data_IF_681837159371
#
_entry.id   IF_681837159371
#
_cell.length_a   1.000
_cell.length_b   1.000
_cell.length_c   1.000
_cell.angle_alpha   90.00
_cell.angle_beta   90.00
_cell.angle_gamma   90.00
#
_symmetry.space_group_name_H-M   'P 1'
#
loop_
_entity.id
_entity.type
_entity.pdbx_description
1 polymer ?
#
# COMPACT_ATOMS: atom_id res chain seq x y z
N UNK A 1 -4.55 18.82 -12.50
CA UNK A 1 -4.93 19.73 -11.16
C UNK A 1 -6.28 19.17 -10.01
N UNK A 2 -7.30 18.61 -10.65
CA UNK A 2 -8.06 18.25 -9.58
C UNK A 2 -6.86 16.92 -9.04
N UNK A 3 -6.86 16.18 -9.83
CA UNK A 3 -5.75 14.68 -9.73
C UNK A 3 -5.02 15.20 -8.80
N UNK A 4 -4.24 16.20 -8.43
CA UNK A 4 -3.11 16.72 -7.90
C UNK A 4 -3.66 16.69 -6.04
N UNK A 5 -4.88 17.71 -6.30
CA UNK A 5 -5.26 17.74 -5.07
C UNK A 5 -5.87 16.69 -4.16
N UNK A 6 -6.49 16.00 -5.06
CA UNK A 6 -7.48 14.97 -4.72
C UNK A 6 -6.43 13.53 -4.32
N UNK A 7 -4.89 13.62 -5.02
CA UNK A 7 -3.85 12.82 -4.86
C UNK A 7 -2.84 13.48 -3.86
N UNK A 8 -2.68 14.34 -3.21
CA UNK A 8 -2.18 15.16 -2.42
C UNK A 8 -2.94 15.06 -0.94
N UNK A 9 -4.14 15.50 -1.45
CA UNK A 9 -5.11 15.18 -0.27
C UNK A 9 -4.64 13.42 0.50
N UNK A 10 -5.26 12.34 -0.34
CA UNK A 10 -4.83 11.17 0.18
C UNK A 10 -3.75 11.00 0.46
N UNK A 11 -2.77 11.03 0.07
CA UNK A 11 -1.45 10.92 0.51
C UNK A 11 -0.83 11.55 1.75
N UNK A 12 -1.59 12.35 1.85
CA UNK A 12 -1.50 13.29 3.38
C UNK A 12 -2.09 12.12 4.57
N UNK A 13 -3.69 11.61 4.28
CA UNK A 13 -3.77 10.38 5.20
C UNK A 13 -3.66 9.36 5.58
N UNK A 14 -2.84 9.02 4.07
CA UNK A 14 -1.93 7.75 3.57
C UNK A 14 -0.79 8.15 4.83
N UNK A 15 0.17 9.33 4.69
CA UNK A 15 1.24 9.05 5.08
C UNK A 15 1.09 9.52 6.96
N UNK A 16 0.06 10.70 7.27
CA UNK A 16 -0.09 10.85 8.47
C UNK A 16 -0.91 9.56 9.42
N UNK A 17 -2.37 9.29 8.62
CA UNK A 17 -2.68 7.61 9.44
C UNK A 17 -1.90 6.55 9.54
N UNK A 18 -1.73 6.36 8.40
CA UNK A 18 -0.44 5.23 8.29
C UNK A 18 0.38 4.73 8.85
N UNK A 19 1.15 5.69 9.14
CA UNK A 19 2.19 6.01 10.25
C UNK A 19 1.74 6.08 11.48
N UNK A 20 0.67 6.46 11.44
CA UNK A 20 0.35 6.41 13.76
C UNK A 20 -0.21 5.02 13.51
N UNK A 21 -1.31 4.40 12.75
CA UNK A 21 -1.62 3.12 13.13
C UNK A 21 -0.27 2.17 12.47
N UNK A 22 0.47 2.27 12.28
CA UNK A 22 1.82 1.46 12.31
C UNK A 22 2.61 1.22 13.66
N UNK A 23 2.44 2.79 14.39
CA UNK A 23 3.38 3.27 15.35
C UNK A 23 2.50 2.30 16.50
N UNK A 24 1.19 2.53 16.33
CA UNK A 24 0.86 1.83 17.42
C UNK A 24 0.15 0.05 17.25
N UNK A 25 0.92 -0.52 16.01
CA UNK A 25 1.25 -2.09 15.94
C UNK A 25 -0.72 -2.36 15.63
N UNK A 26 -1.36 -1.46 15.04
CA UNK A 26 -3.00 -1.68 14.99
C UNK A 26 -2.80 -3.13 13.95
N UNK A 27 -3.68 -4.12 14.48
CA UNK A 27 -4.25 -5.40 13.41
C UNK A 27 -4.63 -4.34 12.12
N UNK A 28 -4.87 -5.26 11.25
CA UNK A 28 -5.58 -4.37 9.70
C UNK A 28 -5.43 -2.96 9.43
N UNK A 29 -4.53 -2.27 10.03
CA UNK A 29 -4.46 -0.74 9.55
C UNK A 29 -4.28 -0.55 7.90
N UNK A 30 -3.74 -2.08 7.47
CA UNK A 30 -4.36 -1.82 5.90
C UNK A 30 -5.34 -1.88 5.33
N UNK A 31 -6.72 -2.48 5.63
CA UNK A 31 -7.94 -2.39 5.64
C UNK A 31 -8.53 -1.10 6.00
N UNK A 32 -8.14 -1.01 7.25
CA UNK A 32 -8.42 0.47 7.07
C UNK A 32 -7.94 1.81 6.42
N UNK A 33 -7.19 1.63 6.04
CA UNK A 33 -6.70 2.91 5.44
C UNK A 33 -7.22 2.88 3.60
N UNK A 34 -7.39 1.65 3.13
CA UNK A 34 -8.19 1.40 2.14
C UNK A 34 -9.69 1.69 2.12
N UNK A 35 -10.39 1.51 3.19
CA UNK A 35 -11.62 2.31 3.65
C UNK A 35 -11.76 3.61 3.68
N UNK A 36 -10.66 4.12 4.33
CA UNK A 36 -9.95 5.98 4.12
C UNK A 36 -9.90 6.02 2.91
N UNK A 37 -9.28 5.49 1.54
CA UNK A 37 -9.23 5.55 0.51
C UNK A 37 -10.22 5.64 -0.05
N UNK A 38 -10.99 5.05 -0.08
CA UNK A 38 -12.64 4.28 -1.29
C UNK A 38 -13.70 5.46 -0.56
N UNK A 39 -13.60 6.29 0.75
CA UNK A 39 -14.33 7.10 1.49
C UNK A 39 -13.99 8.63 0.19
N UNK A 40 -12.44 8.75 0.52
CA UNK A 40 -11.80 10.32 0.10
C UNK A 40 -11.95 10.13 -1.24
N UNK A 41 -11.95 8.74 -2.38
CA UNK A 41 -11.50 9.24 -3.79
C UNK A 41 -13.00 9.07 -4.29
N UNK A 42 -14.06 8.29 -3.37
CA UNK A 42 -15.24 8.14 -3.43
C UNK A 42 -16.25 9.46 -3.70
N UNK A 43 -15.61 10.60 -2.48
CA UNK A 43 -15.93 11.99 -2.37
C UNK A 43 -15.63 12.92 -3.79
N UNK A 44 -14.14 12.57 -3.70
CA UNK A 44 -13.29 13.52 -5.00
C UNK A 44 -14.70 13.53 -6.42
N UNK A 45 -14.45 11.95 -6.66
CA UNK A 45 -15.19 11.72 -8.05
C UNK A 45 -16.63 12.21 -7.68
N UNK A 46 -17.22 12.29 -6.87
CA UNK A 46 -18.88 12.93 -6.81
C UNK A 46 -18.18 14.42 -6.79
N UNK A 47 -17.76 15.15 -6.30
CA UNK A 47 -17.58 16.55 -6.73
C UNK A 47 -17.05 17.11 -8.15
N UNK A 48 -16.31 16.29 -8.45
CA UNK A 48 -15.42 16.41 -9.98
C UNK A 48 -15.41 14.88 -10.93
N UNK A 49 -17.03 14.47 -11.42
CA UNK A 49 -16.76 13.67 -12.01
C UNK A 49 -16.05 13.34 -13.36
N UNK A 50 -14.74 13.31 -13.67
CA UNK A 50 -13.93 13.51 -14.46
C UNK A 50 -13.55 12.30 -14.85
N UNK A 51 -13.42 11.49 -15.86
CA UNK A 51 -13.03 10.60 -16.40
C UNK A 51 -11.07 9.78 -15.95
N UNK A 52 -11.00 9.33 -15.04
CA UNK A 52 -9.49 9.12 -14.85
C UNK A 52 -9.04 9.93 -13.95
N UNK A 53 -9.68 10.76 -13.04
CA UNK A 53 -9.14 11.34 -11.89
C UNK A 53 -9.00 10.71 -11.09
N UNK A 54 -9.29 9.03 -10.32
CA UNK A 54 -9.06 8.77 -9.62
C UNK A 54 -7.47 7.89 -9.59
N UNK A 55 -7.53 7.30 -10.86
CA UNK A 55 -5.91 6.59 -11.41
C UNK A 55 -5.05 7.97 -11.02
N UNK A 56 -5.43 8.59 -11.84
CA UNK A 56 -4.46 9.79 -12.11
C UNK A 56 -4.14 10.41 -10.21
N UNK A 57 -4.93 10.01 -9.29
CA UNK A 57 -4.70 11.17 -8.29
C UNK A 57 -4.03 9.72 -7.01
N UNK A 58 -4.57 8.47 -7.86
CA UNK A 58 -3.40 7.29 -7.08
C UNK A 58 -2.04 6.90 -7.30
N UNK A 59 -1.78 7.36 -8.84
CA UNK A 59 -0.54 8.02 -9.14
C UNK A 59 -0.11 9.20 -7.98
N UNK A 60 -0.35 9.91 -8.16
CA UNK A 60 0.32 10.78 -7.34
C UNK A 60 0.72 10.50 -5.71
N UNK A 61 -0.96 9.84 -5.43
CA UNK A 61 -0.93 9.51 -3.72
C UNK A 61 0.09 8.00 -3.34
N UNK A 62 0.58 7.46 -4.70
CA UNK A 62 1.38 6.34 -4.58
C UNK A 62 2.90 7.33 -4.67
N UNK A 63 3.40 7.65 -5.49
CA UNK A 63 4.55 8.83 -5.32
C UNK A 63 4.89 9.38 -3.86
N UNK A 64 4.17 10.15 -3.56
CA UNK A 64 3.96 10.93 -2.40
C UNK A 64 4.68 10.00 -1.13
N UNK A 65 3.92 8.90 -1.17
CA UNK A 65 3.89 7.46 -0.31
C UNK A 65 5.68 7.33 -0.14
N UNK A 66 6.02 7.32 -1.43
CA UNK A 66 7.23 6.63 -2.15
C UNK A 66 8.26 7.70 -1.54
N UNK A 67 8.23 8.99 -1.14
CA UNK A 67 8.95 9.80 -0.57
C UNK A 67 8.98 9.91 1.08
N UNK A 68 8.25 9.10 1.51
CA UNK A 68 7.51 8.92 3.24
C UNK A 68 9.11 8.21 3.74
N UNK A 69 9.70 8.46 5.12
CA UNK A 69 10.06 7.43 5.40
C UNK A 69 10.50 6.04 5.84
N UNK A 70 9.60 5.46 5.04
CA UNK A 70 8.90 4.14 5.17
C UNK A 70 10.21 3.20 4.56
N UNK A 71 10.81 2.33 4.59
CA UNK A 71 11.43 1.49 3.71
C UNK A 71 11.02 0.19 3.44
N UNK A 72 9.67 0.14 3.26
CA UNK A 72 9.15 -1.17 2.39
C UNK A 72 8.04 -0.13 1.27
N UNK A 73 8.23 0.07 0.81
CA UNK A 73 7.51 1.26 -0.32
C UNK A 73 6.48 0.56 -1.59
N UNK A 74 7.01 -0.19 -1.84
CA UNK A 74 6.46 -1.09 -3.20
C UNK A 74 4.33 -1.59 -2.97
N UNK A 75 5.05 -2.50 -1.81
CA UNK A 75 3.63 -2.90 -1.62
C UNK A 75 2.34 -2.16 -1.37
N UNK A 76 2.75 -0.81 0.09
CA UNK A 76 1.62 0.43 0.36
C UNK A 76 1.50 1.12 -1.30
N UNK A 77 2.06 0.97 -2.45
CA UNK A 77 1.64 1.85 -3.30
C UNK A 77 1.45 0.93 -4.70
N UNK A 78 1.54 -0.19 -4.60
CA UNK A 78 0.70 -0.87 -5.63
C UNK A 78 -0.36 -1.46 -4.79
N UNK A 79 -0.80 -1.28 -3.64
CA UNK A 79 -2.27 -1.77 -3.24
C UNK A 79 -2.93 -0.04 -3.57
N UNK A 80 -2.48 0.90 -3.53
CA UNK A 80 -3.27 2.37 -3.77
C UNK A 80 -3.58 2.39 -5.25
N UNK A 81 -2.60 1.86 -5.91
CA UNK A 81 -2.93 2.45 -7.00
C UNK A 81 -3.63 1.12 -7.92
N UNK A 82 -3.91 -0.08 -7.37
CA UNK A 82 -4.55 -1.16 -6.94
C UNK A 82 -6.12 -0.52 -7.48
N UNK A 83 -6.41 0.29 -5.59
CA UNK A 83 -7.66 0.52 -4.94
C UNK A 83 -8.11 1.98 -5.91
N UNK A 84 -7.23 2.56 -6.62
CA UNK A 84 -7.34 3.45 -7.10
C UNK A 84 -8.01 3.34 -8.67
N UNK A 85 -7.32 2.19 -9.43
CA UNK A 85 -7.55 1.65 -10.16
C UNK A 85 -9.23 1.03 -10.82
N UNK A 86 -9.27 0.33 -9.63
CA UNK A 86 -10.62 -0.24 -9.48
C UNK A 86 -12.08 0.88 -9.25
N UNK A 87 -11.77 1.64 -8.11
CA UNK A 87 -12.56 2.36 -8.02
C UNK A 87 -12.87 3.37 -9.34
N UNK A 88 -11.52 3.91 -10.21
CA UNK A 88 -12.01 4.04 -11.31
C UNK A 88 -13.03 3.75 -12.48
N UNK A 89 -12.35 2.44 -12.64
CA UNK A 89 -13.09 1.32 -13.82
C UNK A 89 -14.61 1.44 -13.31
N UNK A 90 -14.95 0.75 -12.04
CA UNK A 90 -16.41 0.59 -11.41
C UNK A 90 -17.06 2.02 -11.87
N UNK A 91 -17.01 3.47 -11.67
CA UNK A 91 -17.42 4.24 -11.88
C UNK A 91 -17.29 4.75 -13.13
N UNK A 92 -16.26 4.46 -14.33
CA UNK A 92 -16.36 4.54 -15.66
C UNK A 92 -17.67 3.73 -15.87
N UNK A 93 -17.44 2.37 -15.61
CA UNK A 93 -18.53 1.31 -16.42
C UNK A 93 -20.16 1.83 -15.69
N UNK A 94 -20.04 1.73 -14.45
CA UNK A 94 -21.70 1.98 -14.31
C UNK A 94 -22.15 3.63 -13.65
N UNK A 95 -21.17 4.46 -14.27
CA UNK A 95 -21.36 6.19 -14.37
C UNK A 95 -21.51 6.74 -12.77
N UNK A 96 -21.62 7.75 -12.59
CA UNK A 96 -22.00 8.71 -11.35
C UNK A 96 -23.15 8.24 -10.85
N UNK A 97 -23.65 7.05 -9.95
CA UNK A 97 -24.87 6.78 -9.42
C UNK A 97 -24.15 5.73 -8.17
N UNK A 98 -24.81 5.65 -7.25
CA UNK A 98 -24.88 5.14 -6.08
C UNK A 98 -23.98 3.66 -5.84
N UNK A 99 -24.69 2.83 -6.84
CA UNK A 99 -24.75 1.77 -7.32
C UNK A 99 -22.87 1.33 -7.42
N UNK A 100 -22.81 2.11 -8.58
CA UNK A 100 -21.42 2.21 -9.02
C UNK A 100 -19.98 2.30 -7.86
N UNK A 101 -20.53 3.51 -6.81
CA UNK A 101 -19.42 3.64 -5.52
C UNK A 101 -19.48 2.90 -4.53
N UNK A 102 -20.39 2.25 -4.84
CA UNK A 102 -20.74 0.35 -3.58
C UNK A 102 -19.46 -0.32 -4.69
N UNK A 103 -19.81 -0.51 -5.93
CA UNK A 103 -19.41 -1.91 -6.50
C UNK A 103 -17.85 -1.38 -6.62
N UNK A 104 -17.38 -0.16 -6.52
CA UNK A 104 -16.21 0.25 -6.36
C UNK A 104 -15.61 -0.10 -4.98
N UNK A 105 -16.11 0.77 -4.21
CA UNK A 105 -15.74 0.46 -2.43
C UNK A 105 -15.64 -1.24 -2.36
N UNK A 106 -16.85 -2.29 -2.59
CA UNK A 106 -16.56 -3.44 -2.41
C UNK A 106 -15.07 -4.08 -3.24
N UNK A 107 -15.09 -3.54 -4.27
CA UNK A 107 -13.80 -4.30 -5.00
C UNK A 107 -12.61 -3.61 -4.50
N UNK A 108 -12.65 -2.51 -4.13
CA UNK A 108 -11.28 -1.74 -3.58
C UNK A 108 -10.42 -2.60 -2.15
N UNK A 109 -11.90 -2.92 -1.63
CA UNK A 109 -11.77 -3.22 0.25
C UNK A 109 -11.07 -4.80 -0.53
N UNK A 110 -11.83 -5.70 -1.20
CA UNK A 110 -11.62 -7.39 -1.57
C UNK A 110 -10.13 -7.07 -2.08
N UNK A 111 -9.67 -5.88 -3.09
CA UNK A 111 -8.14 -5.81 -3.45
C UNK A 111 -6.95 -5.98 -2.56
N UNK A 112 -7.83 -5.29 -1.17
CA UNK A 112 -6.11 -5.36 0.28
C UNK A 112 -6.48 -7.00 0.11
N UNK A 113 -7.56 -8.07 0.38
CA UNK A 113 -7.34 -9.51 0.86
C UNK A 113 -7.02 -9.74 0.08
N UNK A 114 -6.55 -9.25 -1.63
CA UNK A 114 -5.99 -10.07 -2.26
C UNK A 114 -4.79 -9.80 -2.56
N UNK A 115 -4.39 -8.58 -2.36
CA UNK A 115 -3.27 -8.10 -2.47
C UNK A 115 -2.28 -9.08 -1.17
N UNK A 116 -3.03 -8.82 0.08
CA UNK A 116 -2.14 -9.81 1.43
C UNK A 116 -1.87 -10.82 0.84
N UNK A 117 -3.12 -11.85 0.55
CA UNK A 117 -2.63 -13.34 -0.01
C UNK A 117 -1.94 -13.85 -1.12
N UNK A 118 -1.87 -12.92 -2.19
CA UNK A 118 -0.38 -12.68 -3.29
C UNK A 118 1.06 -12.73 -2.23
N UNK A 119 0.87 -11.65 -1.66
CA UNK A 119 2.75 -11.14 -1.15
C UNK A 119 2.57 -12.33 -0.16
N UNK A 120 1.69 -12.49 0.66
CA UNK A 120 2.43 -14.13 1.18
C UNK A 120 2.55 -15.38 0.94
N UNK A 121 2.00 -15.52 -0.72
CA UNK A 121 1.76 -16.42 -1.42
C UNK A 121 3.38 -16.37 -2.40
N UNK A 122 3.98 -15.04 -2.96
CA UNK A 122 4.92 -14.69 -3.41
C UNK A 122 6.40 -14.69 -2.27
N UNK A 123 5.86 -14.53 -0.77
CA UNK A 123 7.30 -14.89 0.08
C UNK A 123 7.32 -15.91 0.15
N UNK A 124 6.16 -16.43 0.88
CA UNK A 124 6.39 -17.83 1.36
C UNK A 124 5.87 -19.15 0.22
N UNK A 125 5.33 -18.82 -0.76
CA UNK A 125 5.24 -20.04 -1.92
C UNK A 125 3.84 -21.14 -1.12
N UNK A 126 3.52 -21.90 -1.72
CA UNK A 126 2.48 -22.85 -2.04
C UNK A 126 2.12 -23.65 -0.67
N UNK A 127 3.45 -23.75 -0.54
CA UNK A 127 3.70 -24.34 0.93
C UNK A 127 3.23 -23.85 2.45
N UNK A 128 2.91 -22.67 2.15
CA UNK A 128 1.99 -21.51 3.21
C UNK A 128 0.80 -21.91 3.26
N UNK A 129 0.07 -22.63 1.66
CA UNK A 129 -1.49 -23.14 1.95
C UNK A 129 -1.29 -24.45 2.40
N UNK A 130 -0.27 -25.27 2.22
CA UNK A 130 -0.68 -26.88 2.91
C UNK A 130 -0.40 -26.80 4.62
N UNK A 131 0.31 -26.04 4.85
CA UNK A 131 0.80 -25.71 6.66
C UNK A 131 -0.89 -24.91 6.81
N UNK A 132 -1.75 -23.25 6.58
CA UNK A 132 -2.82 -23.49 6.39
C UNK A 132 -3.91 -24.71 6.18
N UNK A 133 -3.65 -25.30 5.29
CA UNK A 133 -4.49 -26.20 5.43
C UNK A 133 -4.37 -27.53 6.33
N UNK A 134 -3.30 -27.84 6.71
CA UNK A 134 -2.91 -28.91 7.80
C UNK A 134 -3.20 -28.61 8.84
N UNK A 135 -3.13 -27.27 9.65
CA UNK A 135 -3.40 -26.61 10.62
C UNK A 135 -4.82 -26.21 10.74
N UNK A 136 -5.86 -26.72 10.02
CA UNK A 136 -7.10 -26.29 9.74
C UNK A 136 -7.72 -27.80 10.26
N UNK A 137 -7.07 -28.60 9.33
CA UNK A 137 -7.44 -30.22 9.60
C UNK A 137 -7.10 -30.63 11.13
N UNK A 138 -6.21 -29.97 11.53
CA UNK A 138 -5.78 -30.65 12.93
C UNK A 138 -6.60 -29.76 13.85
N UNK A 139 -7.01 -28.34 14.05
CA UNK A 139 -7.98 -27.72 14.58
C UNK A 139 -9.58 -28.23 14.92
N UNK A 140 -10.09 -28.88 13.32
CA UNK A 140 -10.76 -29.59 13.12
C UNK A 140 -11.13 -31.21 14.28
N UNK A 141 -9.99 -31.69 14.34
CA UNK A 141 -9.63 -32.80 14.97
C UNK A 141 -9.01 -32.63 16.48
N UNK A 142 -9.30 -31.63 17.07
CA UNK A 142 -9.22 -31.32 18.49
C UNK A 142 -10.31 -30.20 18.78
N UNK A 143 -11.11 -29.64 17.98
CA UNK A 143 -12.49 -28.86 18.56
C UNK A 143 -13.52 -29.86 18.31
N UNK A 144 -13.63 -30.84 17.63
CA UNK A 144 -14.88 -32.25 17.00
C UNK A 144 -15.82 -31.32 16.18
N UNK A 145 -15.60 -30.26 15.86
CA UNK A 145 -16.49 -29.26 14.72
C UNK A 145 -16.53 -29.61 13.44
N UNK A 146 -17.41 -30.23 12.99
CA UNK A 146 -18.16 -30.01 11.35
C UNK A 146 -17.14 -29.18 10.59
N UNK A 147 -17.12 -29.55 9.11
CA UNK A 147 -16.37 -28.68 8.05
C UNK A 147 -16.93 -27.41 7.82
N UNK A 148 -18.26 -26.95 8.57
CA UNK A 148 -19.02 -25.61 8.45
C UNK A 148 -17.94 -24.54 9.00
N UNK A 149 -17.33 -25.01 10.40
CA UNK A 149 -16.76 -23.96 10.63
C UNK A 149 -15.71 -23.20 9.65
N UNK A 150 -14.92 -23.62 8.80
CA UNK A 150 -14.09 -23.09 7.83
C UNK A 150 -14.82 -22.00 7.14
N UNK A 151 -16.16 -22.56 6.56
CA UNK A 151 -17.29 -21.72 5.28
C UNK A 151 -17.74 -20.31 6.26
N UNK A 152 -18.17 -20.70 7.49
CA UNK A 152 -18.44 -19.13 8.68
C UNK A 152 -17.45 -18.71 8.56
N UNK A 153 -16.14 -18.87 9.01
CA UNK A 153 -14.68 -18.18 9.06
C UNK A 153 -14.85 -17.18 8.25
N UNK A 154 -14.82 -18.22 6.65
CA UNK A 154 -14.23 -17.00 5.44
C UNK A 154 -15.23 -16.13 4.92
N UNK A 155 -16.77 -16.60 5.50
CA UNK A 155 -17.58 -15.52 5.29
C UNK A 155 -18.20 -14.63 6.04
N UNK A 156 -17.24 -14.43 7.34
CA UNK A 156 -16.93 -14.07 8.25
C UNK A 156 -16.41 -12.78 7.69
N UNK A 157 -15.02 -12.83 7.32
CA UNK A 157 -14.56 -12.21 6.70
C UNK A 157 -14.60 -11.00 5.65
N UNK A 158 -14.91 -12.17 4.89
CA UNK A 158 -16.08 -11.97 3.57
C UNK A 158 -17.35 -11.02 4.11
N UNK A 159 -17.76 -11.19 4.88
CA UNK A 159 -18.99 -10.22 5.16
C UNK A 159 -18.30 -8.56 5.59
N UNK A 160 -17.00 -8.77 6.51
CA UNK A 160 -16.31 -7.52 7.21
C UNK A 160 -15.44 -6.98 5.57
N UNK A 161 -15.15 -7.17 5.14
CA UNK A 161 -14.79 -6.18 3.78
C UNK A 161 -15.84 -6.50 2.64
N UNK A 162 -16.96 -6.85 2.73
CA UNK A 162 -18.35 -6.30 1.98
C UNK A 162 -19.14 -5.28 2.67
N UNK A 163 -18.87 -4.89 4.11
CA UNK A 163 -19.56 -4.48 4.79
C UNK A 163 -18.74 -2.67 5.04
N UNK A 164 -16.97 -3.10 4.75
CA UNK A 164 -16.26 -2.02 4.77
C UNK A 164 -16.68 -1.20 3.84
N UNK A 165 -16.57 -1.91 2.24
CA UNK A 165 -16.98 -1.69 0.92
C UNK A 165 -17.93 -0.98 0.66
N UNK A 166 -19.67 -1.51 1.14
CA UNK A 166 -20.77 -0.60 1.30
C UNK A 166 -20.72 0.62 1.93
N UNK A 167 -19.68 0.32 3.22
CA UNK A 167 -20.28 1.73 4.25
C UNK A 167 -19.50 2.66 3.70
N UNK A 168 -17.87 2.24 2.97
CA UNK A 168 -17.25 3.30 2.42
C UNK A 168 -17.41 4.37 1.14
N UNK A 169 -17.99 3.18 0.18
CA UNK A 169 -18.69 3.53 -0.98
C UNK A 169 -20.06 4.65 -0.48
N UNK A 170 -20.73 4.18 0.75
CA UNK A 170 -21.83 5.11 0.51
C UNK A 170 -21.87 6.30 1.35
N UNK A 171 -21.09 6.27 2.42
CA UNK A 171 -20.42 7.92 3.00
C UNK A 171 -19.53 8.39 2.16
N UNK A 172 -18.94 8.19 1.04
CA UNK A 172 -18.07 8.78 0.53
C UNK A 172 -18.95 9.50 -0.60
N UNK A 173 -19.92 8.52 -1.15
CA UNK A 173 -21.52 9.10 -2.49
C UNK A 173 -22.23 10.24 -1.53
N UNK A 174 -22.56 9.92 0.03
CA UNK A 174 -22.93 11.34 0.92
C UNK A 174 -22.14 12.09 1.25
N UNK A 175 -21.49 11.80 1.60
CA UNK A 175 -20.34 13.27 1.87
C UNK A 175 -20.48 14.04 0.46
N UNK A 176 -19.55 13.59 -0.82
CA UNK A 176 -19.92 14.18 -2.27
C UNK A 176 -20.76 14.74 -2.20
N UNK A 177 -22.13 14.43 -2.21
CA UNK A 177 -23.63 14.80 -2.36
C UNK A 177 -23.68 16.20 -1.46
N UNK A 178 -23.40 16.30 -0.21
CA UNK A 178 -23.09 17.56 0.62
C UNK A 178 -22.40 18.43 0.49
N UNK A 179 -21.48 18.00 -0.30
CA UNK A 179 -20.32 19.59 -0.22
C UNK A 179 -20.67 19.64 -1.48
N UNK A 180 -20.96 19.42 -2.81
CA UNK A 180 -21.78 19.99 -4.16
C UNK A 180 -22.93 20.87 -4.20
N UNK A 181 -23.40 20.81 -2.95
CA UNK A 181 -24.46 21.72 -2.20
C UNK A 181 -24.44 23.04 -1.32
N UNK A 182 -23.08 22.89 -0.96
CA UNK A 182 -22.48 24.04 -0.18
C UNK A 182 -21.52 25.20 -0.46
N UNK A 183 -21.31 24.88 -1.77
CA UNK A 183 -20.23 25.83 -2.70
C UNK A 183 -20.53 26.82 -2.86
N UNK A 184 -21.00 27.57 -1.77
CA UNK A 184 -20.97 29.09 -1.68
C UNK A 184 -20.47 29.94 -0.05
N UNK A 185 -18.88 29.85 -0.71
CA UNK A 185 -18.60 30.83 0.78
C UNK A 185 -16.80 30.66 -0.14
N UNK A 186 -16.64 31.98 -0.06
CA UNK A 186 -15.23 32.67 -1.08
C UNK A 186 -15.28 33.58 0.46
N UNK A 187 -13.65 32.54 1.27
CA UNK A 187 -13.40 33.56 2.35
C UNK A 187 -11.66 34.06 2.05
N UNK A 188 -11.16 34.89 1.80
CA UNK A 188 -10.21 35.04 1.42
C UNK A 188 -8.93 35.48 3.09
N UNK A 189 -7.93 34.47 2.46
CA UNK A 189 -6.95 33.93 3.35
C UNK A 189 -5.35 34.39 3.09
N UNK A 190 -5.00 34.60 3.90
CA UNK A 190 -3.36 34.92 3.13
C UNK A 190 -2.16 34.16 2.99
N UNK A 191 -1.42 34.27 1.97
CA UNK A 191 -0.73 33.50 1.18
C UNK A 191 0.64 33.04 2.34
N UNK A 192 0.63 31.67 2.50
CA UNK A 192 1.96 31.92 3.26
C UNK A 192 3.40 31.11 2.11
N UNK A 193 3.84 32.03 1.51
CA UNK A 193 4.53 31.50 0.34
C UNK A 193 6.17 30.58 1.69
N UNK A 194 5.83 29.62 1.87
CA UNK A 194 7.42 29.49 1.91
C UNK A 194 7.48 28.13 1.70
N UNK A 195 8.69 27.45 0.70
CA UNK A 195 9.18 26.44 0.86
C UNK A 195 9.24 25.08 -0.15
N UNK A 196 10.47 25.45 -1.26
CA UNK A 196 10.70 24.17 -1.54
C UNK A 196 11.02 23.02 -0.93
N UNK A 197 10.19 22.07 -0.48
CA UNK A 197 10.43 20.69 -0.18
C UNK A 197 11.06 19.72 -0.78
N UNK A 198 11.65 20.17 -2.19
CA UNK A 198 12.08 19.15 -3.20
C UNK A 198 13.14 18.94 -3.48
N UNK A 199 14.03 20.26 -2.77
CA UNK A 199 15.49 20.57 -3.30
C UNK A 199 16.65 20.01 -1.83
N UNK A 200 16.15 19.15 -0.97
CA UNK A 200 17.04 17.89 -0.12
C UNK A 200 17.05 16.70 -0.57
N UNK A 201 17.53 16.32 -2.13
CA UNK A 201 18.10 15.17 -2.28
C UNK A 201 19.41 15.23 -1.57
N UNK A 202 20.08 14.26 -0.61
CA UNK A 202 21.83 13.79 0.13
C UNK A 202 22.18 13.84 -1.74
N UNK A 203 23.18 14.99 -1.84
CA UNK A 203 23.74 15.05 -3.11
C UNK A 203 24.98 14.03 -2.68
N UNK A 204 25.09 12.91 -2.95
CA UNK A 204 26.33 11.91 -3.08
C UNK A 204 25.66 10.41 -3.54
N UNK A 205 25.24 10.26 -3.75
CA UNK A 205 24.83 8.75 -4.16
C UNK A 205 24.67 8.55 -5.97
N UNK A 206 25.76 7.80 -6.07
CA UNK A 206 25.81 6.86 -7.47
C UNK A 206 24.60 5.91 -8.04
N UNK A 207 23.75 6.32 -8.33
CA UNK A 207 22.50 5.26 -8.64
C UNK A 207 22.55 4.59 -9.81
N UNK A 208 22.00 3.59 -10.09
CA UNK A 208 22.05 3.03 -11.98
C UNK A 208 20.79 2.02 -12.36
N UNK A 209 20.28 2.90 -13.52
CA UNK A 209 18.89 1.96 -13.84
C UNK A 209 19.93 0.50 -14.24
N UNK A 210 20.60 -0.25 -14.57
CA UNK A 210 21.21 -1.48 -14.81
C UNK A 210 21.06 -2.44 -13.93
N UNK A 211 21.34 -1.64 -11.85
CA UNK A 211 21.06 -2.21 -11.41
C UNK A 211 19.44 -2.92 -10.49
N UNK A 212 18.85 -1.64 -10.85
CA UNK A 212 17.21 -1.71 -11.44
C UNK A 212 16.75 -2.87 -11.95
N UNK A 213 17.05 -2.80 -13.31
CA UNK A 213 16.90 -3.87 -13.94
C UNK A 213 17.21 -5.27 -13.32
N UNK A 214 17.86 -5.71 -13.33
CA UNK A 214 18.97 -6.58 -12.42
C UNK A 214 18.05 -7.18 -11.40
N UNK A 215 17.62 -6.29 -10.13
CA UNK A 215 16.93 -6.66 -8.63
C UNK A 215 15.25 -6.89 -10.12
N UNK A 216 15.07 -6.53 -10.71
CA UNK A 216 13.80 -6.67 -11.36
C UNK A 216 13.52 -8.39 -11.86
N UNK A 217 14.76 -8.86 -12.26
CA UNK A 217 14.99 -10.21 -12.91
C UNK A 217 15.57 -11.11 -11.83
N UNK A 218 15.81 -10.41 -11.07
CA UNK A 218 16.79 -11.63 -9.97
C UNK A 218 15.75 -12.30 -8.89
N UNK A 219 14.96 -10.83 -8.86
CA UNK A 219 13.66 -11.64 -7.74
C UNK A 219 12.85 -12.87 -8.53
N UNK A 220 12.31 -12.90 -9.71
CA UNK A 220 11.81 -13.96 -10.47
C UNK A 220 12.70 -14.90 -10.74
N UNK A 221 13.76 -14.74 -10.82
CA UNK A 221 14.90 -15.81 -10.74
C UNK A 221 15.17 -16.70 -9.41
N UNK A 222 15.40 -15.79 -8.62
CA UNK A 222 15.72 -16.01 -6.90
C UNK A 222 14.11 -16.90 -6.69
N UNK A 223 13.00 -16.91 -7.07
CA UNK A 223 11.64 -17.49 -6.75
C UNK A 223 11.98 -18.79 -7.31
N UNK A 224 12.53 -18.55 -8.72
CA UNK A 224 12.69 -19.98 -9.65
C UNK A 224 13.43 -20.94 -8.72
N UNK A 225 15.03 -20.10 -8.59
CA UNK A 225 15.42 -20.91 -7.88
C UNK A 225 15.59 -21.87 -6.51
N UNK A 226 14.86 -21.03 -5.34
CA UNK A 226 14.21 -21.21 -4.24
C UNK A 226 13.40 -22.21 -4.83
N UNK A 227 12.97 -22.31 -5.54
CA UNK A 227 11.82 -23.50 -5.79
C UNK A 227 12.39 -24.91 -6.47
N UNK A 228 13.06 -25.01 -7.31
CA UNK A 228 13.76 -25.87 -8.19
C UNK A 228 14.98 -26.33 -7.61
N UNK A 229 16.06 -25.83 -7.18
CA UNK A 229 17.39 -25.57 -6.66
C UNK A 229 17.73 -26.76 -4.90
N UNK A 230 18.21 -27.33 -4.71
CA UNK A 230 19.25 -27.73 -3.10
C UNK A 230 18.82 -26.79 -2.17
N UNK A 231 19.13 -26.92 -1.12
CA UNK A 231 19.06 -25.88 -0.32
C UNK A 231 19.86 -25.16 0.14
N UNK A 232 21.28 -25.72 -0.65
CA UNK A 232 22.48 -25.10 -0.38
C UNK A 232 22.78 -23.84 -1.53
N UNK A 233 22.16 -24.36 -3.07
CA UNK A 233 22.10 -22.90 -3.71
C UNK A 233 21.02 -21.89 -3.10
N UNK A 234 20.12 -22.09 -2.58
CA UNK A 234 18.91 -21.04 -1.84
C UNK A 234 19.89 -20.41 -1.00
N UNK A 235 20.28 -20.87 -0.25
CA UNK A 235 21.16 -20.58 0.97
C UNK A 235 22.60 -19.46 0.63
N UNK A 236 22.98 -19.60 -0.30
CA UNK A 236 24.19 -19.28 -1.34
C UNK A 236 23.68 -18.06 -1.84
N UNK A 237 22.32 -18.07 -2.51
CA UNK A 237 21.91 -16.60 -3.31
C UNK A 237 21.33 -15.99 -2.19
N UNK A 238 20.83 -16.36 -1.97
CA UNK A 238 20.14 -15.41 0.20
C UNK A 238 21.03 -14.90 0.46
N UNK A 239 22.41 -15.31 0.72
CA UNK A 239 23.53 -15.12 1.51
C UNK A 239 24.36 -13.74 0.65
N UNK A 240 24.66 -13.98 -0.93
CA UNK A 240 24.88 -13.25 -1.92
C UNK A 240 24.24 -11.76 -2.06
N UNK A 241 22.67 -12.21 -2.21
CA UNK A 241 22.27 -11.06 -2.25
C UNK A 241 21.68 -10.00 -1.06
N UNK A 242 22.07 -10.66 -0.18
CA UNK A 242 21.62 -10.17 1.27
C UNK A 242 23.21 -8.85 1.12
N UNK A 243 24.33 -9.83 1.00
CA UNK A 243 25.29 -9.03 1.22
C UNK A 243 25.97 -8.27 0.03
N UNK A 244 25.29 -8.40 -1.19
CA UNK A 244 25.31 -7.22 -2.21
C UNK A 244 24.28 -6.06 -1.43
N UNK A 245 23.41 -6.35 -1.10
CA UNK A 245 22.56 -5.19 -0.73
C UNK A 245 22.58 -4.13 0.53
N UNK A 246 23.48 -5.21 1.39
CA UNK A 246 24.10 -4.17 2.54
C UNK A 246 25.33 -3.71 2.14
N UNK A 247 25.91 -4.29 1.54
CA UNK A 247 27.66 -2.97 1.06
C UNK A 247 26.88 -1.83 -0.01
N UNK A 248 25.68 -1.61 -0.84
CA UNK A 248 25.40 -1.06 -2.07
C UNK A 248 24.73 -0.29 -0.84
N UNK A 249 23.38 -0.88 0.31
CA UNK A 249 22.16 -0.08 0.68
C UNK A 249 22.43 -0.53 2.13
N UNK A 250 23.51 0.54 2.72
CA UNK A 250 23.31 -0.53 4.36
C UNK A 250 22.33 0.39 5.64
N UNK A 251 21.49 1.06 4.81
CA UNK A 251 19.99 1.65 5.34
C UNK A 251 19.23 0.63 5.23
N UNK A 252 19.33 -0.30 4.67
CA UNK A 252 17.95 -1.08 4.10
C UNK A 252 18.15 -2.20 5.16
N UNK A 253 19.22 -2.50 5.59
CA UNK A 253 20.16 -3.47 6.75
C UNK A 253 19.35 -3.74 8.22
N UNK A 254 19.25 -2.02 8.52
CA UNK A 254 19.06 -1.95 10.01
C UNK A 254 17.78 -2.12 10.62
N UNK A 255 16.25 -3.35 9.61
CA UNK A 255 15.91 -3.89 9.83
C UNK A 255 16.06 -5.40 10.45
N UNK A 256 17.13 -5.68 9.81
CA UNK A 256 17.56 -7.21 10.59
C UNK A 256 17.98 -7.17 11.85
N UNK A 257 18.15 -6.32 12.37
CA UNK A 257 18.27 -5.49 14.00
C UNK A 257 17.19 -5.86 15.22
N UNK A 258 15.67 -5.80 13.63
CA UNK A 258 14.91 -5.56 14.81
C UNK A 258 14.30 -7.43 15.35
N UNK A 259 13.85 -7.63 16.59
CA UNK A 259 13.54 -8.67 16.76
C UNK A 259 12.53 -9.63 16.37
N UNK A 260 11.57 -8.97 15.86
CA UNK A 260 10.08 -9.29 15.09
C UNK A 260 10.60 -9.40 13.73
N UNK A 261 10.98 -9.11 13.45
CA UNK A 261 11.67 -9.48 12.14
C UNK A 261 11.92 -11.22 12.06
N UNK A 262 12.70 -11.38 13.14
CA UNK A 262 13.00 -13.27 13.17
C UNK A 262 12.41 -13.66 13.60
N UNK A 263 11.17 -13.26 14.54
CA UNK A 263 10.14 -13.86 15.31
C UNK A 263 9.20 -14.67 14.11
N UNK A 264 8.88 -13.82 13.23
CA UNK A 264 8.29 -14.55 11.97
C UNK A 264 8.95 -15.65 11.44
N UNK A 265 10.14 -15.80 10.62
CA UNK A 265 11.02 -16.82 10.58
C UNK A 265 10.77 -17.92 11.46
N UNK A 266 10.92 -17.80 12.51
CA UNK A 266 10.84 -18.78 13.44
C UNK A 266 9.60 -19.14 13.68
N UNK A 267 8.46 -18.99 13.91
CA UNK A 267 6.96 -19.28 13.42
C UNK A 267 6.75 -20.21 11.88
N UNK A 268 7.76 -19.69 10.81
CA UNK A 268 7.37 -19.96 9.46
C UNK A 268 8.37 -21.33 9.99
N UNK A 269 9.03 -21.52 10.66
CA UNK A 269 9.94 -23.13 10.15
C UNK A 269 9.38 -23.71 11.22
N UNK A 270 9.00 -23.38 12.53
CA UNK A 270 8.26 -23.85 13.42
C UNK A 270 7.14 -24.93 12.83
N UNK A 271 6.18 -24.06 12.51
CA UNK A 271 4.99 -24.29 11.83
C UNK A 271 5.23 -25.46 10.32
N UNK A 272 5.78 -24.95 9.71
CA UNK A 272 6.85 -25.82 8.63
C UNK A 272 7.34 -27.38 9.26
N UNK A 273 8.00 -27.31 9.94
CA UNK A 273 8.69 -28.45 10.73
C UNK A 273 7.61 -29.51 11.11
N UNK A 274 6.54 -29.11 12.25
CA UNK A 274 5.63 -29.39 12.81
C UNK A 274 4.23 -29.91 11.72
N UNK A 275 3.60 -29.20 10.61
CA UNK A 275 2.96 -29.89 9.66
C UNK A 275 3.32 -30.10 8.50
N UNK A 276 4.41 -29.92 7.60
CA UNK A 276 4.69 -30.18 6.51
C UNK A 276 5.65 -31.70 6.34
N UNK A 277 6.36 -31.82 7.15
CA UNK A 277 7.05 -32.96 7.08
C UNK A 277 7.00 -34.52 7.30
N UNK A 278 5.30 -34.84 7.58
CA UNK A 278 4.79 -36.39 7.47
C UNK A 278 3.45 -36.26 6.50
N UNK A 279 3.54 -35.70 5.47
CA UNK A 279 2.51 -35.37 4.72
C UNK A 279 1.83 -36.89 4.30
N UNK A 280 2.26 -38.07 4.72
CA UNK A 280 1.72 -39.50 3.80
C UNK A 280 1.03 -39.43 5.16
N UNK A 281 0.84 -38.97 6.38
CA UNK A 281 0.61 -39.96 7.26
C UNK A 281 -0.62 -39.34 8.03
N UNK A 282 -1.46 -37.43 7.68
CA UNK A 282 -1.59 -37.00 8.10
C UNK A 282 -2.42 -36.33 9.46
N UNK A 283 -0.75 -37.42 10.17
CA UNK A 283 -1.40 -36.39 11.63
C UNK A 283 0.22 -35.54 12.38
N UNK A 284 -0.09 -34.34 12.29
CA UNK A 284 1.42 -33.27 12.57
C UNK A 284 2.51 -33.72 12.82
N UNK A 285 3.36 -33.49 13.04
CA UNK A 285 4.70 -34.08 13.97
C UNK A 285 5.97 -33.39 13.51
N UNK A 286 6.80 -33.58 14.45
CA UNK A 286 8.25 -33.02 14.13
C UNK A 286 8.61 -33.79 13.36
N UNK A 287 9.23 -32.73 11.69
CA UNK A 287 10.05 -34.01 11.28
C UNK A 287 11.15 -32.46 10.32
N UNK A 288 12.31 -33.64 10.40
CA UNK A 288 13.43 -32.55 9.49
C UNK A 288 13.22 -32.01 8.25
N UNK A 289 12.16 -32.85 7.22
CA UNK A 289 12.41 -32.22 5.74
C UNK A 289 11.17 -31.14 6.16
N UNK A 290 9.90 -30.84 7.32
CA UNK A 290 9.29 -29.71 7.70
C UNK A 290 10.55 -28.82 8.19
N UNK A 291 11.43 -28.96 8.64
CA UNK A 291 12.75 -27.79 8.87
C UNK A 291 12.72 -27.28 7.84
N UNK A 292 13.48 -28.01 7.03
CA UNK A 292 14.41 -27.81 5.33
C UNK A 292 13.23 -26.98 4.63
N UNK A 293 11.80 -27.44 4.42
CA UNK A 293 11.13 -26.57 4.34
C UNK A 293 10.63 -25.21 4.53
N UNK A 294 10.67 -24.94 6.06
CA UNK A 294 10.76 -23.91 6.24
C UNK A 294 11.69 -22.72 6.45
N UNK A 295 13.03 -23.50 6.23
CA UNK A 295 13.98 -22.99 6.20
C UNK A 295 13.97 -22.22 4.40
N UNK A 296 13.71 -22.80 3.65
CA UNK A 296 13.44 -22.58 2.25
C UNK A 296 12.87 -21.30 1.59
N UNK A 297 11.62 -21.86 2.74
CA UNK A 297 10.54 -20.53 2.62
C UNK A 297 10.97 -19.25 3.30
N UNK A 298 11.65 -19.30 4.56
CA UNK A 298 12.48 -17.88 4.82
C UNK A 298 13.49 -17.51 3.79
N UNK A 299 14.18 -18.59 3.30
CA UNK A 299 15.63 -17.77 2.33
C UNK A 299 14.46 -17.24 1.10
N UNK A 300 13.58 -17.57 0.87
CA UNK A 300 12.72 -17.27 -0.23
C UNK A 300 12.14 -15.67 -0.10
N UNK A 301 11.19 -16.12 1.23
CA UNK A 301 10.77 -14.58 1.89
C UNK A 301 12.38 -12.89 2.48
N UNK A 302 13.65 -13.74 2.57
CA UNK A 302 14.43 -12.82 2.28
C UNK A 302 14.81 -11.97 0.85
N UNK A 303 15.66 -12.89 -0.06
CA UNK A 303 15.75 -12.89 -1.11
C UNK A 303 14.34 -11.70 -1.94
N UNK A 304 13.16 -12.09 -1.58
CA UNK A 304 12.01 -10.86 -1.75
C UNK A 304 12.03 -9.38 -1.01
N UNK A 305 12.47 -9.86 -0.27
CA UNK A 305 12.97 -9.01 0.91
C UNK A 305 13.31 -7.86 0.73
N UNK A 306 14.71 -8.20 0.58
CA UNK A 306 15.69 -7.50 0.28
C UNK A 306 15.76 -7.11 -1.66
N UNK A 307 15.37 -8.26 -2.36
CA UNK A 307 14.88 -7.24 -3.86
C UNK A 307 14.12 -6.05 -3.59
N UNK A 308 12.88 -5.81 -3.04
CA UNK A 308 11.83 -5.12 -3.42
C UNK A 308 12.40 -4.15 -2.55
N UNK A 309 13.42 -4.09 -1.81
CA UNK A 309 14.16 -2.74 -0.59
C UNK A 309 15.30 -2.29 -1.41
N UNK A 310 15.69 -2.70 -2.25
CA UNK A 310 17.30 -2.75 -3.47
C UNK A 310 16.37 -1.66 -4.57
N UNK A 311 15.12 -2.17 -5.12
CA UNK A 311 14.38 -1.74 -6.13
C UNK A 311 13.67 -0.17 -5.65
N UNK A 312 13.16 -0.45 -4.07
CA UNK A 312 12.73 0.66 -3.71
C UNK A 312 13.59 1.68 -3.62
N UNK A 313 14.75 1.06 -3.22
CA UNK A 313 15.57 2.32 -3.15
C UNK A 313 16.33 3.09 -4.21
N UNK A 314 16.98 2.18 -5.52
CA UNK A 314 16.96 2.66 -6.53
C UNK A 314 15.96 3.55 -7.19
N UNK A 315 14.64 2.96 -7.07
CA UNK A 315 13.28 3.64 -7.66
C UNK A 315 13.24 5.35 -6.92
N UNK A 316 14.40 6.03 -5.48
CA UNK A 316 14.38 6.82 -5.51
C UNK A 316 15.56 7.70 -5.96
N UNK A 317 16.39 6.75 -7.07
CA UNK A 317 17.07 7.59 -8.30
C UNK A 317 16.65 8.70 -8.66
N UNK A 318 17.36 10.06 -8.44
CA UNK A 318 17.15 11.34 -9.79
C UNK A 318 17.00 11.11 -11.01
N UNK A 319 18.00 10.24 -11.44
CA UNK A 319 17.84 9.76 -13.21
C UNK A 319 16.83 8.68 -13.65
N UNK A 320 15.95 7.85 -12.47
CA UNK A 320 14.91 7.67 -13.13
C UNK A 320 13.97 8.53 -12.99
N UNK A 321 13.80 9.14 -11.60
CA UNK A 321 13.06 11.05 -11.93
C UNK A 321 12.92 10.97 -13.73
N UNK A 322 14.71 11.59 -13.73
CA UNK A 322 14.14 12.03 -14.27
C UNK A 322 14.05 11.88 -15.91
N UNK A 323 14.76 10.57 -16.36
CA UNK A 323 14.16 10.11 -17.62
C UNK A 323 12.12 9.46 -17.12
N UNK A 324 11.73 9.54 -16.56
CA UNK A 324 9.92 9.80 -15.97
C UNK A 324 10.01 11.07 -16.70
N UNK A 325 10.59 12.28 -16.00
CA UNK A 325 10.32 13.59 -16.57
C UNK A 325 10.68 14.11 -17.57
N UNK A 326 11.40 13.42 -18.31
CA UNK A 326 11.71 14.10 -20.22
C UNK A 326 10.84 13.60 -20.71
N UNK A 327 10.16 12.45 -20.54
CA UNK A 327 8.89 11.99 -21.64
C UNK A 327 7.88 12.15 -21.83
N UNK A 328 7.23 13.11 -21.32
CA UNK A 328 5.79 13.85 -21.42
C UNK A 328 5.10 14.09 -19.97
N UNK A 329 6.02 14.10 -18.88
CA UNK A 329 5.46 13.73 -17.80
C UNK A 329 5.58 14.95 -16.54
N UNK A 330 5.95 16.43 -17.70
CA UNK A 330 5.83 17.39 -17.07
C UNK A 330 4.91 17.80 -16.23
N UNK A 331 3.81 17.38 -16.52
CA UNK A 331 2.12 17.02 -15.98
C UNK A 331 2.24 16.35 -14.53
N UNK A 332 3.23 15.58 -14.98
CA UNK A 332 3.56 14.64 -13.60
C UNK A 332 3.70 15.26 -12.49
N UNK A 333 5.05 15.89 -12.81
CA UNK A 333 5.86 16.78 -11.97
C UNK A 333 5.21 17.99 -10.92
N UNK A 334 4.60 18.81 -12.36
CA UNK A 334 3.83 19.90 -11.72
C UNK A 334 2.26 19.57 -10.99
N UNK A 335 1.91 18.16 -11.28
CA UNK A 335 1.07 17.44 -10.16
C UNK A 335 1.40 17.27 -8.78
N UNK A 336 2.77 16.65 -9.09
CA UNK A 336 3.20 16.21 -7.98
C UNK A 336 3.46 17.35 -6.53
N UNK A 337 4.61 18.29 -7.46
CA UNK A 337 5.11 19.99 -6.38
C UNK A 337 3.45 20.53 -6.00
N UNK A 338 2.65 20.55 -6.99
CA UNK A 338 0.76 20.74 -6.15
C UNK A 338 0.65 20.24 -5.43
N UNK A 339 0.66 18.42 -5.36
CA UNK A 339 0.31 17.60 -4.41
C UNK A 339 1.27 18.04 -2.47
N UNK A 340 2.59 18.23 -3.05
CA UNK A 340 3.15 18.51 -1.53
C UNK A 340 2.66 19.80 -1.37
N UNK A 341 2.46 21.23 -1.36
CA UNK A 341 1.72 22.11 -1.35
C UNK A 341 0.23 22.22 -0.82
N UNK A 342 -0.31 21.03 -0.85
CA UNK A 342 -1.85 19.80 0.16
C UNK A 342 -1.00 19.37 1.32
N UNK A 343 0.55 19.03 1.23
CA UNK A 343 0.32 17.73 2.56
C UNK A 343 0.47 18.82 4.19
N UNK A 344 0.67 20.01 3.83
CA UNK A 344 1.17 20.80 4.81
C UNK A 344 -0.46 21.53 5.67
N UNK A 345 -0.87 21.85 4.64
CA UNK A 345 -2.44 22.23 5.00
C UNK A 345 -2.93 20.88 5.43
N UNK A 346 -3.08 20.40 5.20
CA UNK A 346 -3.68 18.97 5.86
C UNK A 346 -3.32 18.00 6.65
N UNK A 347 -2.02 18.54 7.07
CA UNK A 347 -1.40 17.93 8.16
C UNK A 347 -2.02 18.55 9.47
N UNK A 348 -1.84 19.68 9.31
CA UNK A 348 -1.71 21.43 10.42
C UNK A 348 -3.41 20.81 10.53
N UNK A 349 -4.07 20.67 10.05
CA UNK A 349 -5.73 20.12 10.55
C UNK A 349 -5.82 18.63 11.19
N UNK A 350 -5.12 17.70 10.56
CA UNK A 350 -5.13 16.79 11.22
C UNK A 350 -4.83 16.49 12.39
N UNK A 351 -3.64 17.37 13.22
CA UNK A 351 -2.44 17.08 14.23
C UNK A 351 -4.03 17.16 15.96
N UNK A 352 -4.88 17.53 15.80
CA UNK A 352 -6.06 16.68 16.84
C UNK A 352 -6.82 15.53 16.54
N UNK A 353 -5.71 14.31 16.63
CA UNK A 353 -6.15 13.44 16.02
C UNK A 353 -7.42 12.44 16.85
N UNK A 354 -7.86 12.92 17.96
CA UNK A 354 -8.79 12.46 18.92
C UNK A 354 -10.30 12.86 18.04
N UNK A 355 -10.31 14.06 17.67
CA UNK A 355 -10.99 14.64 16.74
C UNK A 355 -11.42 14.34 15.18
N UNK A 356 -10.57 13.61 14.46
CA UNK A 356 -10.48 12.79 13.60
C UNK A 356 -11.61 11.17 13.87
N UNK A 357 -10.52 10.75 15.08
CA UNK A 357 -11.31 9.39 15.31
C UNK A 357 -12.81 9.76 16.09
N UNK A 358 -13.13 10.55 16.89
CA UNK A 358 -14.49 10.72 17.50
C UNK A 358 -15.54 11.43 16.56
N UNK A 359 -14.95 12.36 15.46
CA UNK A 359 -16.08 12.05 14.09
C UNK A 359 -15.42 12.63 13.17
N UNK A 360 -15.15 11.47 12.51
CA UNK A 360 -14.49 10.93 11.19
C UNK A 360 -15.04 12.15 9.92
N UNK A 361 -16.51 11.66 9.95
CA UNK A 361 -17.10 12.40 8.82
C UNK A 361 -17.24 13.75 8.75
N UNK A 362 -17.38 14.30 10.03
CA UNK A 362 -17.47 16.24 10.16
C UNK A 362 -15.83 16.08 9.70
N UNK A 363 -15.00 15.80 10.19
CA UNK A 363 -13.44 16.65 9.90
C UNK A 363 -13.41 16.26 8.21
N UNK A 364 -13.83 15.12 7.55
CA UNK A 364 -13.51 15.46 6.41
C UNK A 364 -14.33 15.91 5.10
N UNK A 365 -15.38 16.52 5.71
CA UNK A 365 -15.99 17.25 5.33
C UNK A 365 -15.44 18.67 5.36
N UNK A 366 -14.81 19.19 6.58
CA UNK A 366 -14.78 20.46 6.35
C UNK A 366 -13.13 20.13 5.84
N UNK A 367 -12.72 19.24 5.78
CA UNK A 367 -11.68 19.10 5.03
C UNK A 367 -11.40 19.23 3.14
N UNK A 368 -12.66 18.38 2.85
CA UNK A 368 -12.94 18.20 1.55
C UNK A 368 -13.56 19.85 0.91
N UNK A 369 -14.71 20.95 1.57
CA UNK A 369 -14.72 21.89 1.61
C UNK A 369 -13.57 22.44 1.12
N UNK A 370 -12.73 22.34 1.47
CA UNK A 370 -11.45 23.56 1.11
C UNK A 370 -10.66 22.99 0.02
N UNK A 371 -11.21 22.13 -0.28
CA UNK A 371 -10.25 21.35 -1.95
C UNK A 371 -10.73 21.73 -3.00
N UNK A 372 -11.87 22.63 -3.00
CA UNK A 372 -12.13 23.72 -3.97
C UNK A 372 -11.28 24.62 -3.98
N UNK A 373 -10.95 25.47 -2.78
CA UNK A 373 -10.11 26.78 -2.22
C UNK A 373 -9.14 26.35 -2.91
N UNK A 374 -8.11 25.02 -2.57
CA UNK A 374 -7.12 24.25 -2.99
C UNK A 374 -6.56 24.61 -4.81
N UNK A 375 -7.59 24.05 -5.40
CA UNK A 375 -8.05 23.95 -6.84
C UNK A 375 -7.46 25.82 -7.27
N UNK A 376 -8.47 26.36 -6.63
CA UNK A 376 -8.28 27.73 -7.46
C UNK A 376 -6.69 28.43 -6.94
N UNK A 377 -6.51 28.09 -5.91
CA UNK A 377 -5.08 28.52 -5.33
C UNK A 377 -3.87 28.45 -6.43
N UNK A 378 -4.08 26.66 -7.15
CA UNK A 378 -3.21 25.52 -7.60
C UNK A 378 -3.60 26.77 -8.96
N UNK A 379 -4.67 26.91 -9.33
CA UNK A 379 -4.96 27.55 -10.93
C UNK A 379 -4.06 29.03 -10.33
N UNK A 380 -4.52 29.62 -9.87
CA UNK A 380 -3.93 30.88 -9.35
C UNK A 380 -2.39 31.46 -9.85
N UNK A 381 -1.96 30.23 -8.96
CA UNK A 381 -0.17 30.25 -8.86
C UNK A 381 -0.27 29.61 -10.27
N UNK A 382 -0.22 28.74 -10.95
CA UNK A 382 0.03 28.24 -12.48
C UNK A 382 -0.19 29.49 -13.61
N UNK A 383 -1.15 30.45 -13.54
CA UNK A 383 -1.50 31.49 -14.33
C UNK A 383 -0.67 32.40 -14.61
N UNK A 384 -0.09 32.62 -12.72
CA UNK A 384 1.37 33.51 -12.65
C UNK A 384 2.29 33.22 -12.74
N UNK A 385 2.95 31.79 -12.80
CA UNK A 385 3.78 31.30 -13.32
C UNK A 385 4.34 31.31 -14.70
N UNK A 386 3.01 31.40 -15.53
CA UNK A 386 3.54 31.55 -16.81
C UNK A 386 4.38 32.81 -17.78
N UNK A 387 3.83 33.79 -17.08
CA UNK A 387 4.49 35.31 -17.72
C UNK A 387 5.76 35.61 -17.76
#
# INVERSE_FOLDING_TARGET
MKAAVAGGFWAAIEIIIGSFLHNMHLPFAGSFLTFLGVVITASFYRIWPENGLLWRAGVICALMKSVSPSAIILGPMIGILTEAVIMDLALRFMGNRLPAYITGGVLAMFSTLIHKIITLLILYGMNLVRIAENLYYFSIKQIGTDRYTLWILLAFIALFYLAGGIAGGWIGYRTGNRLNMNTVSSGTLKNSHDQHFLSETPADRKYSVWLLAAYVLLIPAGLIVTSRAGLWVAVLLALCLTLLVALLYPGSVRKIRKPMFWVQFFVVIISASFFLGNIDRQDPGWSVNGLQEGIRMCLRALIVYFGFSAISNELRNPVVTRILTRRGLENLYVSLSLAFMVLPHVARKITGPRRMITRPGASLISLLNEAERWLEEIRNIKTNGSG
#
